data_IF_854542053980
#
_entry.id   IF_854542053980
#
_cell.length_a   1.000
_cell.length_b   1.000
_cell.length_c   1.000
_cell.angle_alpha   90.00
_cell.angle_beta   90.00
_cell.angle_gamma   90.00
#
_symmetry.space_group_name_H-M   'P 1'
#
loop_
_entity.id
_entity.type
_entity.pdbx_description
1 polymer ?
#
# COMPACT_ATOMS: atom_id res chain seq x y z
N UNK A 1 -14.21 -0.83 13.65
CA UNK A 1 -12.74 -1.44 13.69
C UNK A 1 -11.91 -2.30 14.11
N UNK A 2 -12.57 -3.27 14.83
CA UNK A 2 -12.21 -4.66 15.06
C UNK A 2 -11.84 -5.45 13.67
N UNK A 3 -12.29 -5.47 12.61
CA UNK A 3 -12.22 -6.18 11.43
C UNK A 3 -10.64 -5.74 10.87
N UNK A 4 -10.41 -4.63 11.03
CA UNK A 4 -8.65 -4.27 10.83
C UNK A 4 -8.07 -4.96 11.35
N UNK A 5 -7.99 -4.70 12.53
CA UNK A 5 -7.18 -4.98 13.57
C UNK A 5 -7.47 -6.30 13.58
N UNK A 6 -7.86 -6.93 13.31
CA UNK A 6 -7.72 -9.05 13.01
C UNK A 6 -7.57 -8.80 11.80
N UNK A 7 -7.36 -8.86 10.61
CA UNK A 7 -6.67 -8.59 9.35
C UNK A 7 -5.21 -8.47 9.48
N UNK A 8 -4.98 -7.43 10.40
CA UNK A 8 -3.58 -6.98 10.72
C UNK A 8 -2.57 -7.72 11.81
N UNK A 9 -3.29 -8.52 12.83
CA UNK A 9 -3.31 -9.49 13.53
C UNK A 9 -2.66 -11.06 13.00
N UNK A 10 -4.09 -11.33 12.00
CA UNK A 10 -3.42 -12.21 11.11
C UNK A 10 -2.30 -12.31 10.35
N UNK A 11 -2.13 -11.12 9.60
CA UNK A 11 -0.79 -11.07 8.81
C UNK A 11 0.49 -10.88 9.49
N UNK A 12 -0.11 -10.24 10.12
CA UNK A 12 1.74 -10.42 11.27
C UNK A 12 1.73 -11.61 11.71
N UNK A 13 1.14 -12.66 12.00
CA UNK A 13 1.00 -13.77 12.57
C UNK A 13 1.61 -14.43 11.27
N UNK A 14 1.15 -14.41 10.23
CA UNK A 14 1.37 -15.21 9.27
C UNK A 14 2.74 -14.65 8.43
N UNK A 15 3.16 -13.44 8.75
CA UNK A 15 4.82 -12.97 8.37
C UNK A 15 6.00 -13.26 9.41
N UNK A 16 5.64 -13.60 10.53
CA UNK A 16 6.60 -14.26 11.97
C UNK A 16 6.94 -15.53 12.25
N UNK A 17 5.82 -16.27 11.51
CA UNK A 17 5.64 -17.60 11.22
C UNK A 17 6.65 -18.35 10.12
N UNK A 18 6.30 -17.29 9.10
CA UNK A 18 6.80 -18.10 7.71
C UNK A 18 7.94 -17.36 7.21
N UNK A 19 8.31 -15.80 7.69
CA UNK A 19 9.71 -15.21 7.32
C UNK A 19 10.71 -16.00 7.28
N UNK A 20 11.22 -16.71 8.52
CA UNK A 20 12.79 -18.05 8.55
C UNK A 20 12.86 -18.82 7.31
N UNK A 21 11.52 -18.74 6.36
CA UNK A 21 11.67 -20.07 6.07
C UNK A 21 11.65 -19.18 4.63
N UNK A 22 11.83 -18.26 4.27
CA UNK A 22 11.77 -17.33 3.11
C UNK A 22 12.99 -16.51 3.12
N UNK A 23 13.63 -16.37 4.51
CA UNK A 23 14.99 -15.82 5.02
C UNK A 23 16.28 -16.99 4.69
N UNK A 24 15.72 -18.45 4.98
CA UNK A 24 16.88 -19.57 4.84
C UNK A 24 16.72 -19.86 3.26
N UNK A 25 15.76 -19.38 2.60
CA UNK A 25 15.41 -19.63 1.23
C UNK A 25 16.24 -18.41 0.25
N UNK A 26 16.14 -17.19 0.82
CA UNK A 26 17.20 -16.45 0.27
C UNK A 26 18.59 -16.52 0.46
N UNK A 27 19.04 -16.81 2.13
CA UNK A 27 20.28 -16.87 2.00
C UNK A 27 20.87 -18.09 1.25
N UNK A 28 20.61 -19.17 1.23
CA UNK A 28 20.91 -20.18 0.00
C UNK A 28 20.97 -19.75 -1.52
N UNK A 29 20.34 -19.19 -1.80
CA UNK A 29 20.10 -18.51 -3.56
C UNK A 29 21.35 -17.08 -3.60
N UNK A 30 21.42 -16.77 -2.16
CA UNK A 30 22.42 -15.55 -2.16
C UNK A 30 23.80 -16.15 -1.69
N UNK A 31 23.87 -17.08 -1.23
CA UNK A 31 25.46 -18.03 -1.42
C UNK A 31 25.70 -18.43 -2.83
N UNK A 32 24.57 -19.13 -3.29
CA UNK A 32 24.79 -19.58 -4.58
C UNK A 32 25.28 -18.76 -5.71
N UNK A 33 24.76 -17.84 -5.67
CA UNK A 33 24.74 -16.25 -6.74
C UNK A 33 26.24 -16.09 -6.57
N UNK A 34 26.89 -15.75 -5.39
CA UNK A 34 27.69 -15.11 -4.89
C UNK A 34 28.75 -15.96 -5.55
N UNK A 35 28.96 -16.87 -4.59
CA UNK A 35 29.82 -18.18 -5.12
C UNK A 35 30.18 -18.38 -6.82
N UNK A 36 29.18 -18.37 -7.48
CA UNK A 36 29.23 -18.08 -9.63
C UNK A 36 29.77 -17.20 -9.83
N UNK A 37 29.21 -15.80 -9.23
CA UNK A 37 29.55 -14.57 -9.41
C UNK A 37 30.94 -14.27 -9.03
N UNK A 38 31.86 -15.04 -8.00
CA UNK A 38 33.74 -15.32 -7.73
C UNK A 38 34.38 -16.08 -8.49
N UNK A 39 34.07 -17.60 -8.62
CA UNK A 39 34.19 -17.99 -9.43
C UNK A 39 34.33 -17.85 -11.42
N UNK A 40 33.10 -17.11 -11.72
CA UNK A 40 33.12 -16.40 -12.82
C UNK A 40 34.23 -15.12 -13.27
N UNK A 41 34.25 -14.21 -12.03
CA UNK A 41 35.58 -13.63 -11.91
C UNK A 41 36.59 -13.85 -11.78
N UNK A 42 36.89 -15.06 -11.03
CA UNK A 42 38.33 -15.64 -11.22
C UNK A 42 38.59 -16.21 -12.40
N UNK A 43 37.79 -16.70 -13.03
CA UNK A 43 37.91 -17.62 -14.40
C UNK A 43 37.88 -16.36 -15.70
N UNK A 44 37.63 -15.48 -15.19
CA UNK A 44 37.97 -14.29 -16.28
C UNK A 44 39.14 -14.04 -16.18
N UNK A 45 39.30 -13.34 -14.76
CA UNK A 45 40.59 -13.05 -14.57
C UNK A 45 41.58 -13.73 -15.13
N UNK A 46 42.01 -15.12 -14.59
CA UNK A 46 42.71 -15.99 -15.19
C UNK A 46 43.14 -15.78 -16.63
N UNK A 47 41.98 -15.99 -17.44
CA UNK A 47 41.80 -15.47 -19.22
C UNK A 47 42.70 -14.59 -19.28
N UNK A 48 42.15 -13.10 -18.67
CA UNK A 48 42.42 -12.21 -19.55
C UNK A 48 44.31 -12.13 -19.12
N UNK A 49 44.77 -12.73 -18.08
CA UNK A 49 46.02 -12.58 -17.96
C UNK A 49 46.86 -13.34 -18.99
N UNK A 50 46.30 -14.17 -18.77
CA UNK A 50 46.68 -15.43 -20.08
C UNK A 50 47.10 -15.00 -21.88
N UNK A 51 46.18 -13.89 -21.92
CA UNK A 51 46.06 -12.81 -22.78
C UNK A 51 47.05 -11.67 -22.72
N UNK A 52 48.02 -11.53 -21.91
CA UNK A 52 48.96 -10.70 -21.87
C UNK A 52 48.48 -9.24 -21.08
N UNK A 53 47.17 -9.14 -20.99
CA UNK A 53 46.08 -7.74 -20.58
C UNK A 53 46.68 -8.09 -18.58
N UNK A 54 46.28 -6.58 -18.07
CA UNK A 54 46.71 -6.69 -16.82
C UNK A 54 45.51 -7.48 -15.92
N UNK A 55 46.17 -8.39 -15.02
CA UNK A 55 45.87 -9.14 -14.37
C UNK A 55 44.45 -9.00 -13.44
N UNK A 56 44.67 -7.65 -13.18
CA UNK A 56 43.02 -7.63 -11.95
C UNK A 56 43.11 -6.14 -12.46
N UNK A 57 41.93 -6.05 -12.57
CA UNK A 57 40.89 -4.43 -12.89
C UNK A 57 40.59 -4.25 -11.38
N UNK A 58 41.63 -3.61 -10.85
CA UNK A 58 40.94 -3.58 -9.47
C UNK A 58 39.46 -3.07 -9.16
N UNK A 59 39.75 -2.15 -10.10
CA UNK A 59 38.01 -1.21 -9.67
C UNK A 59 36.72 -2.27 -9.69
N UNK A 60 37.02 -3.02 -10.62
CA UNK A 60 35.89 -4.17 -10.80
C UNK A 60 36.13 -5.33 -9.86
N UNK A 61 36.84 -5.20 -9.69
CA UNK A 61 36.89 -6.64 -8.17
C UNK A 61 36.72 -6.03 -7.09
N UNK A 62 36.85 -4.35 -6.78
CA UNK A 62 36.18 -3.67 -5.64
C UNK A 62 34.78 -3.20 -5.91
N UNK A 63 34.36 -3.17 -6.98
CA UNK A 63 32.96 -2.88 -7.50
C UNK A 63 32.15 -4.67 -6.90
N UNK A 64 32.91 -5.55 -7.59
CA UNK A 64 31.97 -6.88 -7.23
C UNK A 64 32.00 -7.26 -6.09
N UNK A 65 33.00 -7.04 -4.85
CA UNK A 65 33.31 -7.29 -3.70
C UNK A 65 32.18 -5.88 -3.09
N UNK A 66 32.02 -5.10 -3.21
CA UNK A 66 30.87 -3.96 -2.92
C UNK A 66 29.54 -4.21 -2.68
N UNK A 67 29.02 -4.79 -4.06
CA UNK A 67 27.98 -4.97 -4.58
C UNK A 67 27.70 -6.52 -3.83
N UNK A 68 28.44 -7.41 -3.33
CA UNK A 68 28.17 -8.73 -3.51
C UNK A 68 28.16 -8.42 -1.12
N UNK A 69 29.00 -7.79 -0.90
CA UNK A 69 29.01 -7.39 0.47
C UNK A 69 27.35 -6.29 0.74
N UNK A 70 27.44 -5.08 0.37
CA UNK A 70 26.02 -5.39 0.23
C UNK A 70 24.66 -5.87 0.34
N UNK A 71 24.46 -6.58 -1.13
CA UNK A 71 24.01 -7.88 -0.50
C UNK A 71 23.65 -8.75 0.49
N UNK A 72 24.52 -9.37 0.39
CA UNK A 72 24.55 -9.74 1.92
C UNK A 72 24.49 -9.44 3.29
N UNK A 73 24.52 -8.13 3.24
CA UNK A 73 23.77 -7.10 4.47
C UNK A 73 22.20 -6.56 3.99
N UNK A 74 21.94 -6.79 2.92
CA UNK A 74 20.40 -7.07 2.75
C UNK A 74 19.80 -8.06 3.30
N UNK A 75 20.36 -9.14 2.55
CA UNK A 75 20.09 -10.60 2.63
C UNK A 75 19.69 -10.99 4.37
N UNK A 76 21.10 -10.69 4.90
CA UNK A 76 21.17 -11.19 6.81
C UNK A 76 20.30 -10.41 6.97
N UNK A 77 20.60 -9.07 7.07
CA UNK A 77 19.49 -8.10 8.32
C UNK A 77 18.12 -7.87 7.62
N UNK A 78 17.34 -8.96 6.56
CA UNK A 78 16.13 -8.23 5.99
C UNK A 78 15.47 -8.18 7.27
N UNK A 79 15.27 -9.70 8.08
CA UNK A 79 14.53 -9.78 8.92
C UNK A 79 14.88 -9.72 10.70
N UNK A 80 16.20 -9.73 11.13
CA UNK A 80 17.07 -9.41 12.15
C UNK A 80 17.14 -8.15 12.10
N UNK A 81 17.55 -7.17 13.32
CA UNK A 81 18.00 -5.79 13.65
C UNK A 81 19.30 -5.48 12.95
N UNK A 82 19.23 -4.02 11.92
CA UNK A 82 20.20 -4.20 11.68
C UNK A 82 21.61 -3.47 12.37
N UNK A 83 22.84 -3.98 13.05
CA UNK A 83 23.31 -3.38 14.82
C UNK A 83 23.60 -2.14 14.39
N UNK A 84 23.46 -1.36 15.31
CA UNK A 84 23.36 -0.21 15.27
C UNK A 84 22.28 0.98 15.25
N UNK A 85 20.92 0.46 14.06
CA UNK A 85 19.56 1.05 13.98
C UNK A 85 18.82 0.61 14.76
N UNK A 86 18.58 -0.82 15.40
CA UNK A 86 17.61 -1.39 16.26
C UNK A 86 15.97 -1.90 14.99
N UNK A 87 16.82 -1.80 13.84
CA UNK A 87 15.71 -1.99 12.97
C UNK A 87 15.59 -2.88 12.06
N UNK A 88 15.33 -3.58 10.97
CA UNK A 88 15.47 -5.22 10.09
C UNK A 88 15.24 -4.01 8.80
N UNK A 89 15.61 -4.36 7.81
CA UNK A 89 15.79 -3.63 6.28
C UNK A 89 14.15 -3.63 5.89
N UNK A 90 13.58 -4.37 6.37
CA UNK A 90 11.87 -4.33 5.94
C UNK A 90 11.28 -3.60 6.60
N UNK A 91 11.87 -3.32 8.08
CA UNK A 91 10.87 -2.86 8.78
C UNK A 91 11.35 -1.08 8.97
N UNK A 92 12.37 -0.96 8.40
CA UNK A 92 12.69 0.53 7.96
C UNK A 92 11.67 0.99 7.03
N UNK A 93 11.05 0.26 5.99
CA UNK A 93 10.38 0.78 5.22
C UNK A 93 8.75 0.48 5.80
N UNK A 94 8.06 -0.48 6.25
CA UNK A 94 6.65 -0.98 6.49
C UNK A 94 6.72 -0.07 7.89
N UNK A 95 7.67 0.06 9.08
CA UNK A 95 7.54 0.59 10.08
C UNK A 95 6.87 2.18 9.87
N UNK A 96 8.11 2.77 9.66
CA UNK A 96 7.50 4.45 8.93
C UNK A 96 6.22 4.52 8.05
N UNK A 97 5.82 3.69 6.95
CA UNK A 97 4.87 3.43 6.31
C UNK A 97 3.52 3.60 7.20
N UNK A 98 3.49 2.47 8.29
CA UNK A 98 2.25 2.24 8.92
C UNK A 98 2.59 3.39 9.97
N UNK A 99 3.73 3.97 10.71
CA UNK A 99 3.30 5.48 11.40
C UNK A 99 2.67 6.24 10.93
N UNK A 100 3.08 6.51 9.56
CA UNK A 100 2.44 7.46 8.82
C UNK A 100 0.99 7.05 8.59
N UNK A 101 0.64 5.83 7.60
CA UNK A 101 -1.05 5.76 8.36
C UNK A 101 -1.62 5.95 8.89
N UNK A 102 -1.17 5.24 10.47
CA UNK A 102 -2.09 5.22 11.56
C UNK A 102 -1.56 7.12 12.33
N UNK A 103 -0.80 7.82 11.73
CA UNK A 103 -0.74 9.19 12.46
C UNK A 103 -2.31 9.72 11.71
N UNK A 104 -2.39 9.78 10.39
CA UNK A 104 -3.28 10.18 9.51
C UNK A 104 -4.45 9.80 10.47
N UNK A 105 -4.74 8.27 10.12
CA UNK A 105 -6.41 7.80 10.60
C UNK A 105 -6.29 7.85 12.00
N UNK A 106 -5.78 7.72 13.26
CA UNK A 106 -6.16 7.43 14.42
C UNK A 106 -7.09 8.86 15.01
N UNK A 107 -6.55 10.07 14.42
CA UNK A 107 -7.30 11.43 15.10
C UNK A 107 -8.78 11.52 14.04
N UNK A 108 -8.53 10.92 12.97
CA UNK A 108 -9.79 11.76 12.16
C UNK A 108 -10.92 10.47 11.90
N UNK A 109 -10.65 9.02 12.01
CA UNK A 109 -11.31 8.29 11.86
C UNK A 109 -12.48 8.23 13.33
N UNK A 110 -12.02 8.11 14.15
CA UNK A 110 -12.92 8.00 15.38
C UNK A 110 -13.88 9.00 15.72
N UNK A 111 -13.28 10.36 15.04
CA UNK A 111 -13.81 11.41 14.88
C UNK A 111 -15.09 11.18 14.08
N UNK A 112 -15.05 10.64 12.54
CA UNK A 112 -15.83 10.51 11.73
C UNK A 112 -16.77 9.64 12.11
N UNK A 113 -16.33 8.35 13.03
CA UNK A 113 -17.52 7.25 13.29
C UNK A 113 -18.38 7.92 14.44
N UNK A 114 -17.88 8.50 15.33
CA UNK A 114 -18.60 8.89 16.85
C UNK A 114 -19.86 10.16 15.49
N UNK A 115 -19.19 10.78 14.72
CA UNK A 115 -20.38 11.98 13.51
C UNK A 115 -21.31 11.31 13.14
N UNK A 116 -20.61 10.30 12.37
CA UNK A 116 -21.86 9.37 11.54
C UNK A 116 -22.80 9.23 12.69
N UNK A 117 -22.32 8.04 13.64
CA UNK A 117 -23.04 7.10 14.72
C UNK A 117 -23.87 9.13 15.57
N UNK A 118 -23.95 9.77 15.30
CA UNK A 118 -24.33 10.97 16.11
C UNK A 118 -25.35 11.53 14.43
N UNK A 119 -25.33 11.34 14.12
CA UNK A 119 -25.94 11.75 12.07
C UNK A 119 -27.20 10.59 12.29
N UNK A 120 -26.60 9.13 12.05
CA UNK A 120 -27.59 8.07 11.98
C UNK A 120 -28.41 8.24 13.94
N UNK A 121 -28.50 8.94 14.78
CA UNK A 121 -28.87 8.80 15.54
C UNK A 121 -30.20 9.96 16.15
N UNK A 122 -29.47 11.26 15.15
CA UNK A 122 -30.71 12.56 14.83
C UNK A 122 -31.63 12.41 13.66
N UNK A 123 -30.76 11.28 13.12
CA UNK A 123 -32.28 10.92 11.74
C UNK A 123 -33.39 10.81 12.50
N UNK A 124 -34.52 11.12 12.26
CA UNK A 124 -35.88 10.55 12.59
C UNK A 124 -36.60 9.40 12.06
N UNK A 125 -36.56 8.24 12.24
CA UNK A 125 -36.85 7.10 11.66
C UNK A 125 -38.62 7.45 10.96
N UNK A 126 -38.35 7.34 9.58
CA UNK A 126 -39.74 7.83 9.17
C UNK A 126 -41.16 6.56 9.98
N UNK A 127 -41.80 8.10 9.56
CA UNK A 127 -42.99 6.99 10.03
C UNK A 127 -43.45 5.70 9.34
N UNK A 128 -44.17 4.77 9.18
CA UNK A 128 -44.77 3.82 8.44
C UNK A 128 -45.52 4.27 7.31
N UNK A 129 -46.27 5.51 7.35
CA UNK A 129 -47.06 6.26 6.33
C UNK A 129 -45.86 7.06 5.38
N UNK A 130 -45.26 7.03 5.90
CA UNK A 130 -44.15 7.82 4.86
C UNK A 130 -43.30 6.99 3.65
N UNK A 131 -43.22 6.63 3.04
CA UNK A 131 -42.74 5.68 2.12
C UNK A 131 -41.41 6.30 1.24
N UNK A 132 -41.87 7.79 1.24
CA UNK A 132 -40.80 8.27 0.65
C UNK A 132 -39.40 8.44 1.33
N UNK A 133 -39.84 8.81 2.29
CA UNK A 133 -39.15 9.38 3.55
C UNK A 133 -37.91 7.94 4.35
N UNK A 134 -38.64 6.31 4.29
CA UNK A 134 -38.19 5.62 4.29
C UNK A 134 -37.32 4.66 3.11
N UNK A 135 -37.75 5.84 2.04
CA UNK A 135 -36.88 5.05 1.03
C UNK A 135 -35.43 5.64 0.88
N UNK A 136 -35.58 6.98 1.13
CA UNK A 136 -34.50 7.96 1.29
C UNK A 136 -33.21 7.64 2.11
N UNK A 137 -33.92 7.23 3.66
CA UNK A 137 -33.11 6.57 4.77
C UNK A 137 -32.57 5.63 4.46
N UNK A 138 -33.46 4.16 3.49
CA UNK A 138 -32.48 3.52 3.30
C UNK A 138 -31.78 3.36 2.13
N UNK A 139 -31.52 4.14 1.44
CA UNK A 139 -30.87 4.34 0.59
C UNK A 139 -29.44 4.88 1.44
N UNK A 140 -29.32 5.74 1.91
CA UNK A 140 -28.25 6.91 2.40
C UNK A 140 -28.21 5.88 3.67
N UNK A 141 -28.35 5.06 4.16
CA UNK A 141 -27.91 3.90 5.47
C UNK A 141 -26.93 3.26 4.28
N UNK A 142 -27.44 2.85 2.93
CA UNK A 142 -27.06 1.62 2.09
C UNK A 142 -25.39 2.11 1.52
N UNK A 143 -25.92 3.19 1.38
CA UNK A 143 -24.48 3.82 0.61
C UNK A 143 -23.20 4.21 2.05
N UNK A 144 -23.91 4.52 3.23
CA UNK A 144 -22.69 5.08 4.26
C UNK A 144 -22.19 3.63 4.57
N UNK A 145 -22.97 2.36 4.63
CA UNK A 145 -22.23 1.06 4.81
C UNK A 145 -21.54 0.48 3.56
N UNK A 146 -21.69 0.65 2.16
CA UNK A 146 -20.74 0.75 1.05
C UNK A 146 -19.87 1.41 0.99
N UNK A 147 -19.85 2.67 1.69
CA UNK A 147 -18.76 3.51 1.61
C UNK A 147 -17.83 3.06 2.41
N UNK A 148 -18.23 2.30 3.26
CA UNK A 148 -17.17 2.12 4.93
C UNK A 148 -16.76 0.58 4.55
N UNK A 149 -17.85 -0.14 3.54
CA UNK A 149 -16.87 -1.49 3.34
C UNK A 149 -15.87 -1.29 2.58
N UNK A 150 -16.22 -0.69 1.59
CA UNK A 150 -14.82 -0.25 0.39
C UNK A 150 -13.82 0.03 1.15
N UNK A 151 -13.81 1.20 1.97
CA UNK A 151 -12.56 1.74 2.54
C UNK A 151 -12.02 0.45 3.58
N UNK A 152 -12.75 0.03 4.16
CA UNK A 152 -11.93 -1.55 5.07
C UNK A 152 -11.17 -2.26 4.19
N UNK A 153 -11.86 -2.82 2.61
CA UNK A 153 -11.57 -3.78 1.86
C UNK A 153 -10.47 -2.70 1.14
N UNK A 154 -10.15 -1.60 0.89
CA UNK A 154 -8.98 -0.79 0.04
C UNK A 154 -8.09 -0.87 1.05
N UNK A 155 -8.04 -0.18 2.39
CA UNK A 155 -6.98 -0.37 3.83
C UNK A 155 -6.38 -1.80 3.68
N UNK A 156 -7.45 -2.82 3.54
CA UNK A 156 -7.06 -4.28 3.74
C UNK A 156 -5.73 -4.74 2.51
N UNK A 157 -6.50 -4.54 1.17
CA UNK A 157 -5.86 -5.01 0.50
C UNK A 157 -4.23 -4.20 0.51
N UNK A 158 -3.73 -3.10 0.50
CA UNK A 158 -2.57 -2.54 0.93
C UNK A 158 -1.60 -3.41 2.18
N UNK A 159 -1.97 -4.08 3.06
CA UNK A 159 -1.87 -4.58 4.33
C UNK A 159 -1.29 -5.97 3.76
N UNK A 160 -2.15 -6.39 2.63
CA UNK A 160 -1.80 -7.76 2.34
C UNK A 160 -0.78 -7.95 1.22
N UNK A 161 -1.33 -6.81 0.37
CA UNK A 161 -0.17 -6.60 -0.97
C UNK A 161 1.23 -6.52 -0.34
N UNK A 162 1.43 -5.88 1.03
CA UNK A 162 2.67 -5.45 1.42
C UNK A 162 3.54 -6.55 2.31
N UNK A 163 2.63 -7.31 2.47
CA UNK A 163 2.96 -8.64 3.35
C UNK A 163 3.25 -9.64 2.09
N UNK A 164 2.66 -9.83 1.40
CA UNK A 164 3.24 -10.61 0.08
C UNK A 164 4.94 -9.78 -0.38
N UNK A 165 5.00 -8.79 -0.76
CA UNK A 165 6.50 -8.16 -0.61
C UNK A 165 7.45 -8.75 0.36
N UNK A 166 7.01 -8.21 1.40
CA UNK A 166 7.78 -8.52 2.40
C UNK A 166 8.21 -10.14 2.38
N UNK A 167 6.91 -10.77 2.76
CA UNK A 167 7.45 -12.32 2.55
C UNK A 167 8.55 -12.93 1.18
N UNK A 168 8.49 -12.16 0.36
CA UNK A 168 9.12 -12.56 -1.35
C UNK A 168 10.81 -11.91 -1.02
N UNK A 169 10.60 -10.75 -0.12
CA UNK A 169 12.04 -10.10 -0.04
C UNK A 169 13.34 -10.69 -0.53
N UNK A 170 13.49 -11.63 0.91
CA UNK A 170 14.56 -12.72 1.20
C UNK A 170 14.65 -13.21 -0.34
N UNK A 171 14.11 -13.82 -1.72
CA UNK A 171 14.28 -14.37 -2.36
C UNK A 171 14.59 -13.56 -3.66
N UNK A 172 14.65 -12.29 -3.70
CA UNK A 172 14.41 -11.17 -4.93
C UNK A 172 16.01 -10.92 -4.71
N UNK A 173 16.06 -9.95 -3.34
CA UNK A 173 17.65 -9.52 -3.37
C UNK A 173 18.62 -9.97 -3.86
N UNK A 174 18.66 -11.78 -3.61
CA UNK A 174 19.63 -12.22 -4.14
C UNK A 174 19.68 -11.70 -5.69
N UNK A 175 19.02 -11.62 -6.37
CA UNK A 175 19.11 -11.24 -8.02
C UNK A 175 19.93 -10.22 -7.96
N UNK A 176 19.96 -8.93 -7.14
CA UNK A 176 20.40 -7.47 -7.12
C UNK A 176 22.25 -7.59 -7.19
N UNK A 177 22.95 -8.11 -6.93
CA UNK A 177 24.36 -9.16 -7.07
C UNK A 177 24.14 -10.05 -8.72
N UNK A 178 23.56 -10.00 -9.59
CA UNK A 178 23.41 -10.95 -11.03
C UNK A 178 23.27 -9.57 -11.57
N UNK A 179 23.97 -9.16 -12.60
CA UNK A 179 23.91 -7.74 -13.35
C UNK A 179 23.08 -8.33 -14.54
N UNK A 180 23.01 -9.30 -15.18
CA UNK A 180 21.88 -9.53 -16.17
C UNK A 180 20.74 -9.83 -14.80
N UNK A 181 19.96 -10.19 -14.11
CA UNK A 181 19.09 -10.53 -13.57
C UNK A 181 18.58 -9.92 -12.47
N UNK A 182 19.21 -8.33 -12.37
CA UNK A 182 19.01 -7.19 -11.01
C UNK A 182 18.06 -6.51 -11.50
N UNK A 183 17.15 -6.61 -12.85
CA UNK A 183 16.15 -6.03 -12.91
C UNK A 183 14.74 -6.62 -12.31
N UNK A 184 14.88 -7.72 -11.67
CA UNK A 184 13.94 -8.46 -11.02
C UNK A 184 14.13 -7.87 -9.45
N UNK A 185 14.99 -7.74 -9.16
CA UNK A 185 15.28 -6.87 -7.41
C UNK A 185 15.06 -5.76 -7.88
N UNK A 186 15.29 -4.72 -8.59
CA UNK A 186 14.28 -3.59 -8.80
C UNK A 186 12.96 -3.40 -9.20
N UNK A 187 12.70 -4.56 -9.47
CA UNK A 187 11.18 -5.06 -9.79
C UNK A 187 10.43 -5.13 -8.63
N UNK A 188 10.39 -6.26 -7.88
CA UNK A 188 10.30 -6.28 -6.86
C UNK A 188 10.72 -5.06 -5.52
N UNK A 189 11.71 -4.48 -5.55
CA UNK A 189 11.68 -3.14 -4.66
C UNK A 189 10.90 -1.98 -4.71
N UNK A 190 10.30 -1.72 -5.76
CA UNK A 190 9.21 -0.55 -6.77
C UNK A 190 8.08 -1.00 -6.28
N UNK A 191 7.88 -2.49 -6.44
CA UNK A 191 6.68 -2.96 -5.86
C UNK A 191 6.32 -3.15 -4.76
N UNK A 192 7.14 -3.14 -3.57
CA UNK A 192 7.37 -3.39 -2.19
C UNK A 192 7.17 -1.61 -1.68
N UNK A 193 8.19 -0.72 -2.07
CA UNK A 193 7.61 0.65 -1.83
C UNK A 193 6.55 1.12 -2.12
N UNK A 194 6.10 0.57 -2.80
CA UNK A 194 4.72 1.40 -3.48
C UNK A 194 3.38 0.27 -3.06
N UNK A 195 3.65 -0.68 -2.28
CA UNK A 195 2.33 -1.52 -1.88
C UNK A 195 2.92 -0.83 -0.18
N UNK A 196 3.55 -0.71 0.09
CA UNK A 196 4.32 0.03 1.54
C UNK A 196 3.41 0.99 1.85
N UNK A 197 3.90 2.12 0.80
CA UNK A 197 3.34 3.89 0.99
C UNK A 197 1.64 3.42 0.67
N UNK A 198 1.09 2.37 -0.15
CA UNK A 198 -0.34 2.45 -0.44
C UNK A 198 -1.28 3.08 0.64
N UNK A 199 -1.04 2.77 1.94
CA UNK A 199 -2.01 2.57 3.12
C UNK A 199 -1.36 4.02 3.45
N UNK A 200 -0.27 4.79 3.26
CA UNK A 200 -0.55 6.46 3.72
C UNK A 200 -1.38 6.80 2.49
N UNK A 201 -1.17 6.64 1.42
CA UNK A 201 -2.19 6.97 0.32
C UNK A 201 -3.56 6.98 0.57
N UNK A 202 -4.39 5.71 0.92
CA UNK A 202 -5.35 4.84 1.39
C UNK A 202 -5.52 5.67 2.83
N UNK A 203 -4.93 6.14 3.63
CA UNK A 203 -5.40 6.90 4.96
C UNK A 203 -5.55 8.54 4.12
N UNK A 204 -4.60 8.83 3.19
CA UNK A 204 -4.92 10.51 3.12
C UNK A 204 -6.22 10.45 2.60
N UNK A 205 -7.01 10.01 1.51
CA UNK A 205 -7.81 9.70 0.74
C UNK A 205 -8.81 9.66 1.35
N UNK A 206 -8.76 8.69 2.17
CA UNK A 206 -10.25 8.70 3.71
C UNK A 206 -10.21 9.76 4.53
N UNK A 207 -9.28 10.31 5.08
CA UNK A 207 -9.36 11.56 5.41
C UNK A 207 -9.73 12.39 4.34
N UNK A 208 -9.70 12.88 3.93
CA UNK A 208 -10.26 13.87 2.78
C UNK A 208 -11.84 13.44 2.32
N UNK A 209 -12.09 12.70 2.36
CA UNK A 209 -13.24 12.01 2.02
C UNK A 209 -14.29 12.01 3.87
N UNK A 210 -13.69 11.87 4.54
CA UNK A 210 -13.85 11.84 5.72
C UNK A 210 -14.53 13.44 6.09
N UNK A 211 -13.83 14.38 5.94
CA UNK A 211 -14.02 15.80 6.43
C UNK A 211 -14.90 16.37 5.13
N UNK A 212 -14.87 15.47 3.89
CA UNK A 212 -16.04 16.36 3.36
C UNK A 212 -17.48 15.90 3.06
N UNK A 213 -17.30 14.79 4.13
CA UNK A 213 -19.13 14.12 4.58
C UNK A 213 -19.46 14.71 6.17
N UNK A 214 -17.89 15.18 6.75
CA UNK A 214 -18.34 15.66 8.17
C UNK A 214 -18.59 17.43 7.92
N UNK A 215 -17.86 17.92 6.38
CA UNK A 215 -18.59 19.38 6.15
C UNK A 215 -19.96 19.34 5.54
N UNK A 216 -20.58 18.18 5.15
CA UNK A 216 -21.71 18.38 4.94
C UNK A 216 -22.92 18.63 5.81
N UNK A 217 -22.47 17.43 6.61
CA UNK A 217 -23.17 16.93 8.13
C UNK A 217 -23.20 18.23 8.95
N UNK A 218 -22.19 18.74 8.75
CA UNK A 218 -22.21 20.37 9.49
C UNK A 218 -23.22 21.50 9.05
N UNK A 219 -23.80 21.26 7.78
CA UNK A 219 -24.75 22.09 7.54
C UNK A 219 -25.87 21.81 7.78
N UNK A 220 -26.24 20.67 8.46
CA UNK A 220 -27.54 20.11 8.47
C UNK A 220 -28.54 20.79 9.63
N UNK A 221 -29.01 21.28 10.62
CA UNK A 221 -29.54 21.53 11.91
C UNK A 221 -29.13 20.52 12.52
N UNK A 222 -28.92 21.62 14.13
CA UNK A 222 -28.31 20.55 14.97
C UNK A 222 -29.37 20.06 16.20
N UNK A 223 -30.34 19.67 15.68
CA UNK A 223 -31.79 18.66 16.22
C UNK A 223 -32.25 17.46 15.81
N UNK A 224 -32.90 17.18 15.78
CA UNK A 224 -34.02 16.28 14.84
C UNK A 224 -34.19 16.52 13.23
N UNK A 225 -33.18 15.57 12.71
CA UNK A 225 -33.28 15.91 11.09
C UNK A 225 -34.87 15.51 10.59
N UNK A 226 -35.90 15.80 10.30
CA UNK A 226 -37.27 16.03 9.53
C UNK A 226 -37.26 15.31 8.44
N UNK A 227 -37.50 14.41 8.11
CA UNK A 227 -38.01 13.42 6.76
C UNK A 227 -38.24 14.89 6.29
N UNK A 228 -38.52 15.54 5.95
CA UNK A 228 -38.79 16.85 5.00
C UNK A 228 -37.37 17.41 4.50
N UNK A 229 -36.29 17.73 5.57
CA UNK A 229 -34.58 18.27 5.50
C UNK A 229 -34.16 16.82 4.71
N UNK A 230 -34.64 16.07 5.24
CA UNK A 230 -33.59 14.91 4.74
C UNK A 230 -33.50 14.66 3.19
N UNK A 231 -35.07 14.98 2.64
CA UNK A 231 -35.52 14.75 1.22
C UNK A 231 -34.57 16.14 0.41
N UNK A 232 -34.84 16.91 1.36
CA UNK A 232 -34.02 18.56 0.35
C UNK A 232 -32.20 18.31 0.49
N UNK A 233 -31.83 17.51 1.45
CA UNK A 233 -30.37 17.27 1.70
C UNK A 233 -29.91 15.73 0.66
N UNK A 234 -30.94 14.99 0.16
CA UNK A 234 -30.53 13.59 -0.31
C UNK A 234 -29.03 13.84 -0.89
N UNK A 235 -29.91 15.03 -2.28
CA UNK A 235 -28.99 14.79 -3.98
C UNK A 235 -27.49 14.98 -3.70
N UNK A 236 -27.23 16.29 -2.38
CA UNK A 236 -26.37 16.42 -2.38
C UNK A 236 -25.33 15.38 -1.38
N UNK A 237 -26.00 14.28 -0.33
CA UNK A 237 -25.14 13.44 0.27
C UNK A 237 -24.93 12.17 -0.83
N UNK A 238 -25.98 12.10 -1.67
CA UNK A 238 -26.04 11.26 -3.13
C UNK A 238 -25.17 11.45 -3.46
N UNK A 239 -24.92 12.13 -4.15
CA UNK A 239 -23.91 12.73 -4.88
C UNK A 239 -22.27 12.54 -3.95
N UNK A 240 -22.37 13.27 -3.01
CA UNK A 240 -20.75 12.98 -2.13
C UNK A 240 -20.83 11.55 -1.68
N UNK A 241 -21.76 10.67 -1.08
CA UNK A 241 -21.08 9.47 -1.37
C UNK A 241 -20.29 8.53 -2.50
N UNK A 242 -21.66 8.75 -3.78
CA UNK A 242 -21.17 8.10 -4.85
C UNK A 242 -19.80 8.93 -5.23
N UNK A 243 -19.39 9.85 -5.04
CA UNK A 243 -17.74 10.61 -5.50
C UNK A 243 -16.68 9.69 -4.62
N UNK A 244 -17.40 9.74 -3.11
CA UNK A 244 -16.30 9.17 -2.21
C UNK A 244 -16.19 7.51 -2.19
N UNK A 245 -17.38 6.89 -2.77
CA UNK A 245 -16.74 5.31 -3.29
C UNK A 245 -16.02 5.81 -4.52
N UNK A 246 -16.38 5.77 -5.46
CA UNK A 246 -15.33 6.36 -6.54
C UNK A 246 -14.13 6.55 -6.55
N UNK A 247 -13.77 7.48 -5.39
CA UNK A 247 -12.27 7.72 -4.85
C UNK A 247 -11.72 6.83 -4.32
N UNK A 248 -12.57 5.96 -3.75
CA UNK A 248 -11.80 4.85 -2.54
C UNK A 248 -11.16 4.12 -3.64
N UNK A 249 -12.29 4.02 -4.68
CA UNK A 249 -11.80 2.86 -6.04
C UNK A 249 -11.07 2.99 -6.70
N UNK A 250 -10.38 4.31 -7.04
CA UNK A 250 -9.54 4.96 -7.59
C UNK A 250 -8.35 5.02 -6.63
N UNK A 251 -7.92 4.51 -5.48
CA UNK A 251 -7.02 4.81 -4.37
C UNK A 251 -5.28 3.49 -5.24
N UNK A 252 -5.81 2.48 -6.01
CA UNK A 252 -5.11 1.76 -6.50
C UNK A 252 -4.55 2.02 -7.84
N UNK A 253 -5.27 2.92 -8.39
CA UNK A 253 -4.84 3.68 -9.61
C UNK A 253 -3.84 4.85 -9.64
N UNK A 254 -4.26 5.99 -8.12
CA UNK A 254 -3.07 7.13 -8.08
C UNK A 254 -1.70 6.36 -7.56
N UNK A 255 -2.02 5.35 -6.43
CA UNK A 255 -0.91 4.65 -6.02
C UNK A 255 0.11 4.35 -7.23
N UNK A 256 -0.40 3.92 -8.48
CA UNK A 256 0.43 2.85 -9.22
C UNK A 256 0.88 4.68 -9.97
N UNK A 257 0.56 5.48 -10.05
CA UNK A 257 0.62 7.05 -10.98
C UNK A 257 1.32 7.80 -10.29
N UNK A 258 1.73 7.48 -8.83
CA UNK A 258 2.34 8.84 -8.35
C UNK A 258 3.71 7.72 -7.92
N UNK A 259 3.89 6.23 -8.18
CA UNK A 259 5.37 5.57 -8.30
C UNK A 259 5.85 5.14 -9.74
N UNK A 260 5.19 5.22 -10.76
CA UNK A 260 5.84 5.07 -11.89
C UNK A 260 5.96 6.00 -12.49
N UNK A 261 5.62 7.52 -12.20
CA UNK A 261 6.42 8.99 -12.51
C UNK A 261 5.75 9.12 -13.71
N UNK A 262 4.36 8.26 -14.40
CA UNK A 262 3.72 8.86 -15.44
C UNK A 262 2.56 9.59 -15.09
N UNK A 263 2.73 10.50 -14.23
CA UNK A 263 1.87 11.85 -13.61
C UNK A 263 1.46 12.47 -15.26
N UNK A 264 0.40 11.99 -15.85
CA UNK A 264 -0.65 12.67 -16.69
C UNK A 264 -0.79 12.15 -17.82
N UNK A 265 -0.28 10.88 -18.06
CA UNK A 265 -0.88 10.51 -19.70
C UNK A 265 -1.62 9.85 -20.06
N UNK A 266 -2.11 9.34 -19.25
CA UNK A 266 -3.17 7.81 -20.00
C UNK A 266 -4.87 7.91 -19.65
N UNK A 267 -5.10 8.94 -18.96
CA UNK A 267 -6.51 9.23 -18.72
C UNK A 267 -7.43 9.55 -20.09
N UNK A 268 -6.99 10.36 -21.00
CA UNK A 268 -7.90 11.27 -21.82
C UNK A 268 -8.17 10.01 -23.30
N UNK A 269 -7.07 9.26 -23.11
CA UNK A 269 -6.95 7.70 -24.22
C UNK A 269 -8.50 6.69 -23.76
N UNK A 270 -9.08 7.13 -22.99
CA UNK A 270 -10.00 5.53 -22.63
C UNK A 270 -11.77 6.77 -22.71
N UNK A 271 -11.73 7.84 -23.09
CA UNK A 271 -13.11 8.95 -24.10
C UNK A 271 -12.49 8.71 -25.42
N UNK A 272 -11.32 9.04 -25.93
CA UNK A 272 -11.09 9.47 -27.08
C UNK A 272 -11.48 8.31 -27.80
N UNK A 273 -11.02 6.90 -27.65
CA UNK A 273 -11.18 5.63 -28.50
C UNK A 273 -12.73 5.54 -28.83
N UNK A 274 -14.08 6.09 -28.35
CA UNK A 274 -15.32 5.71 -28.65
C UNK A 274 -15.74 6.59 -29.45
N UNK A 275 -15.19 7.10 -30.10
CA UNK A 275 -16.18 8.50 -30.90
C UNK A 275 -15.14 8.88 -32.68
N UNK A 276 -14.57 8.26 -32.71
CA UNK A 276 -14.00 7.76 -34.45
C UNK A 276 -14.02 6.89 -34.93
N UNK A 277 -15.24 6.98 -36.35
CA UNK A 277 -16.08 6.18 -37.26
C UNK A 277 -14.64 5.29 -37.77
#
# INVERSE_FOLDING_TARGET
MDYLQFIFRAINNLLTQNLGFFDAMGQNLFRAFATILVVWYGVKSALSAAGGRHLLNFDNFASLLLTVSFGFAMVNYYSTPIPGMGASFHNLITDESQFLANKINQTELQTVEERIADFETRMDSPGITDILGTIIYAVIIILLAAAQAIAIVVIAFGFIATAVCVLLGPVFIPFFIVPKLEWLFWGWFRCFIQYAFYQVIAAAVVYVIANLILGIMDLQPKGTISTVQLIEAFPVLFITFLASIYALLKIPALTNHIFSGTAGGSSAGILGGALLP
#
